data_IF_839778225091
#
_entry.id   IF_839778225091
#
_cell.length_a   1.000
_cell.length_b   1.000
_cell.length_c   1.000
_cell.angle_alpha   90.00
_cell.angle_beta   90.00
_cell.angle_gamma   90.00
#
_symmetry.space_group_name_H-M   'P 1'
#
loop_
_entity.id
_entity.type
_entity.pdbx_description
1 polymer ?
#
# COMPACT_ATOMS: atom_id res chain seq x y z
N UNK A 1 9.61 29.81 -2.39
CA UNK A 1 8.92 29.40 -1.65
C UNK A 1 7.57 28.91 -1.40
N UNK A 2 6.98 28.27 -2.08
CA UNK A 2 5.51 27.84 -2.08
C UNK A 2 4.87 28.28 -0.71
N UNK A 3 3.56 28.83 -0.70
CA UNK A 3 2.57 29.11 0.21
C UNK A 3 1.77 28.17 1.11
N UNK A 4 1.49 27.87 2.25
CA UNK A 4 0.90 26.98 2.72
C UNK A 4 -0.11 26.33 2.33
N UNK A 5 -0.70 27.65 1.68
CA UNK A 5 -2.06 26.89 0.90
C UNK A 5 -1.56 26.34 -0.43
N UNK A 6 -0.72 26.55 -1.51
CA UNK A 6 0.28 25.85 -2.77
C UNK A 6 0.67 24.49 -2.05
N UNK A 7 1.57 24.37 -1.02
CA UNK A 7 1.48 23.25 -0.33
C UNK A 7 0.61 22.43 0.06
N UNK A 8 -0.27 22.82 1.00
CA UNK A 8 -1.24 21.82 0.89
C UNK A 8 -1.98 21.33 0.14
N UNK A 9 -2.28 22.10 -1.20
CA UNK A 9 -2.63 21.56 -2.84
C UNK A 9 -1.84 20.86 -3.27
N UNK A 10 -0.37 21.04 -3.18
CA UNK A 10 0.68 20.18 -3.44
C UNK A 10 0.51 18.72 -3.14
N UNK A 11 0.31 18.75 -1.80
CA UNK A 11 0.38 17.07 -1.02
C UNK A 11 -1.24 17.07 -1.46
N UNK A 12 -2.27 17.45 -1.53
CA UNK A 12 -3.50 17.09 -2.23
C UNK A 12 -3.20 16.53 -3.39
N UNK A 13 -2.47 16.71 -4.14
CA UNK A 13 -2.65 16.05 -5.42
C UNK A 13 -1.67 15.39 -6.09
N UNK A 14 -0.41 15.64 -5.32
CA UNK A 14 1.07 14.77 -5.44
C UNK A 14 1.21 13.55 -4.09
N UNK A 15 1.17 12.67 -4.80
CA UNK A 15 1.65 11.17 -4.00
C UNK A 15 2.94 11.46 -3.24
N UNK A 16 3.98 11.58 -4.10
CA UNK A 16 5.11 11.58 -3.74
C UNK A 16 5.61 12.93 -2.48
N UNK A 17 5.30 14.49 -2.35
CA UNK A 17 5.09 15.12 -2.09
C UNK A 17 4.23 14.44 -0.75
N UNK A 18 3.44 14.00 -0.74
CA UNK A 18 2.65 13.43 0.20
C UNK A 18 3.03 12.44 1.12
N UNK A 19 3.78 11.60 0.32
CA UNK A 19 4.92 10.37 0.93
C UNK A 19 5.83 10.82 1.53
N UNK A 20 6.81 12.43 1.69
CA UNK A 20 7.64 12.94 1.89
C UNK A 20 7.66 13.50 3.39
N UNK A 21 6.07 14.12 2.88
CA UNK A 21 5.64 14.69 4.09
C UNK A 21 5.51 13.67 5.61
N UNK A 22 4.72 12.59 4.93
CA UNK A 22 4.57 11.36 5.84
C UNK A 22 6.00 10.94 6.82
N UNK A 23 6.96 10.77 5.46
CA UNK A 23 8.21 10.19 5.92
C UNK A 23 8.46 11.09 6.96
N UNK A 24 8.67 12.40 6.59
CA UNK A 24 9.48 13.20 7.91
C UNK A 24 8.55 13.20 9.14
N UNK A 25 7.26 13.06 8.87
CA UNK A 25 6.45 13.10 10.40
C UNK A 25 6.58 11.58 11.10
N UNK A 26 7.11 10.57 10.45
CA UNK A 26 7.16 9.06 11.17
C UNK A 26 8.81 9.42 11.52
N UNK A 27 9.78 10.25 11.20
CA UNK A 27 10.98 9.92 10.86
C UNK A 27 11.73 11.89 10.87
N UNK A 28 11.86 12.20 12.00
CA UNK A 28 12.44 13.69 12.11
C UNK A 28 13.56 13.65 12.09
N UNK A 29 14.18 12.51 12.19
CA UNK A 29 15.66 12.82 12.51
C UNK A 29 16.63 12.17 11.21
N UNK A 30 15.65 11.89 10.22
CA UNK A 30 15.90 11.39 8.88
C UNK A 30 15.67 12.47 7.96
N UNK A 31 16.39 12.42 6.88
CA UNK A 31 16.38 13.07 5.44
C UNK A 31 15.33 12.35 4.81
N UNK A 32 14.71 12.60 4.12
CA UNK A 32 13.86 11.83 2.69
C UNK A 32 14.90 11.83 1.32
N UNK A 33 15.51 11.10 0.95
CA UNK A 33 15.78 10.71 -0.25
C UNK A 33 15.18 10.27 -1.20
N UNK A 34 14.48 11.57 -1.93
CA UNK A 34 14.53 11.34 -3.50
C UNK A 34 15.04 10.61 -4.09
N UNK A 35 14.07 9.56 -4.99
CA UNK A 35 14.96 8.66 -5.98
C UNK A 35 13.59 8.17 -7.36
N UNK A 36 14.08 8.18 -8.06
CA UNK A 36 13.17 8.01 -9.47
C UNK A 36 12.27 7.14 -8.97
N UNK A 37 12.68 6.21 -8.83
CA UNK A 37 11.62 4.87 -8.64
C UNK A 37 10.44 5.36 -7.82
N UNK A 38 10.72 6.60 -6.90
CA UNK A 38 9.31 6.71 -5.77
C UNK A 38 8.27 7.39 -6.57
N UNK A 39 9.05 8.13 -7.75
CA UNK A 39 7.95 9.15 -8.41
C UNK A 39 7.23 7.75 -9.58
N UNK A 40 7.64 6.61 -9.73
CA UNK A 40 7.26 5.67 -10.88
C UNK A 40 5.95 4.80 -10.18
N UNK A 41 6.78 4.49 -8.57
CA UNK A 41 5.39 3.70 -7.57
C UNK A 41 4.14 4.57 -7.60
N UNK A 42 4.70 5.93 -7.43
CA UNK A 42 3.51 6.99 -6.81
C UNK A 42 2.24 7.38 -8.24
N UNK A 43 3.04 7.67 -9.17
CA UNK A 43 2.49 7.54 -10.42
C UNK A 43 1.44 6.09 -10.75
N UNK A 44 1.97 4.77 -10.17
CA UNK A 44 1.16 3.69 -11.12
C UNK A 44 0.15 3.47 -9.60
N UNK A 45 0.69 3.99 -8.22
CA UNK A 45 -0.33 3.97 -7.10
C UNK A 45 -1.19 5.10 -7.12
N UNK A 46 -0.88 6.22 -8.00
CA UNK A 46 -1.93 7.22 -8.17
C UNK A 46 -3.07 6.95 -9.52
N UNK A 47 -2.57 5.88 -10.43
CA UNK A 47 -3.40 5.56 -11.41
C UNK A 47 -4.17 4.21 -10.83
N UNK A 48 -3.75 3.78 -10.08
CA UNK A 48 -4.53 2.53 -9.20
C UNK A 48 -6.02 3.07 -9.08
N UNK A 49 -5.38 4.45 -7.69
CA UNK A 49 -6.91 5.11 -6.58
C UNK A 49 -7.52 5.75 -7.70
N UNK A 50 -7.06 6.24 -9.35
CA UNK A 50 -7.62 6.77 -10.92
C UNK A 50 -8.98 5.73 -10.94
N UNK A 51 -8.61 4.30 -10.96
CA UNK A 51 -9.22 3.03 -11.34
C UNK A 51 -8.71 2.89 -12.36
N UNK A 52 -7.78 3.38 -13.01
CA UNK A 52 -6.71 2.75 -14.29
C UNK A 52 -6.40 1.74 -14.60
N UNK A 53 -5.74 1.73 -13.39
CA UNK A 53 -4.99 0.07 -12.93
C UNK A 53 -5.98 -0.85 -11.59
N UNK A 54 -6.38 -2.06 -11.99
CA UNK A 54 -6.87 -2.88 -10.61
C UNK A 54 -5.94 -3.57 -9.98
N UNK A 55 -5.21 -4.08 -10.73
CA UNK A 55 -4.19 -5.28 -10.63
C UNK A 55 -2.26 -4.79 -10.74
N UNK A 56 -1.59 -4.64 -9.04
CA UNK A 56 -0.58 -3.77 -9.45
C UNK A 56 0.53 -4.97 -8.84
N UNK A 57 1.63 -4.57 -9.35
CA UNK A 57 2.63 -5.79 -8.54
C UNK A 57 3.71 -4.74 -8.81
N UNK A 58 4.51 -4.65 -7.81
CA UNK A 58 5.42 -3.66 -7.35
C UNK A 58 6.66 -4.28 -6.84
N UNK A 59 7.56 -4.69 -7.67
CA UNK A 59 9.31 -5.65 -7.01
C UNK A 59 10.32 -4.69 -6.99
N UNK A 60 10.47 -4.49 -5.83
CA UNK A 60 11.64 -3.68 -5.26
C UNK A 60 12.21 -4.66 -4.05
N UNK A 61 14.13 -4.77 -3.93
CA UNK A 61 14.50 -4.82 -2.88
C UNK A 61 13.83 -4.20 -1.75
N UNK A 62 14.79 -5.10 -0.36
CA UNK A 62 14.75 -3.90 0.56
C UNK A 62 15.22 -2.81 1.03
N UNK A 63 14.68 -2.42 1.70
CA UNK A 63 14.97 -1.01 2.32
C UNK A 63 14.72 0.58 1.04
N UNK A 64 13.80 0.04 0.27
CA UNK A 64 12.89 0.93 -0.85
C UNK A 64 12.14 1.67 -0.49
N UNK A 65 11.94 2.18 0.98
CA UNK A 65 10.63 2.62 0.91
C UNK A 65 9.30 2.61 1.22
N UNK A 66 9.13 1.03 -0.14
CA UNK A 66 8.22 0.60 -0.55
C UNK A 66 7.27 0.42 0.29
N UNK A 67 7.31 -0.18 1.72
CA UNK A 67 6.27 -0.64 2.76
C UNK A 67 5.78 0.91 3.00
N UNK A 68 6.52 1.93 2.81
CA UNK A 68 5.54 3.34 3.44
C UNK A 68 5.48 4.01 2.64
N UNK A 69 5.62 3.95 1.15
CA UNK A 69 4.51 4.09 -0.12
C UNK A 69 3.21 3.34 0.13
N UNK A 70 2.96 2.29 -0.06
CA UNK A 70 2.29 1.41 -0.24
C UNK A 70 1.17 0.95 0.88
N UNK A 71 1.91 1.11 2.35
CA UNK A 71 0.87 0.45 3.37
C UNK A 71 0.75 1.69 4.10
N UNK A 72 1.42 3.23 3.91
CA UNK A 72 1.18 3.82 4.93
C UNK A 72 0.61 5.33 4.15
N UNK A 73 1.51 5.61 3.51
CA UNK A 73 1.34 7.03 2.91
C UNK A 73 -0.20 6.71 1.76
N UNK A 74 -0.37 5.66 1.15
CA UNK A 74 -0.81 5.33 0.00
C UNK A 74 -2.33 5.02 0.40
N UNK A 75 -2.55 4.23 2.27
CA UNK A 75 -3.81 4.08 2.29
C UNK A 75 -4.13 5.67 2.99
N UNK A 76 -3.51 6.34 3.77
CA UNK A 76 -3.56 7.98 3.83
C UNK A 76 -4.51 8.42 2.90
N UNK A 77 -3.88 8.51 2.00
CA UNK A 77 -4.11 9.88 1.17
C UNK A 77 -5.07 9.15 0.48
N UNK A 78 -5.47 7.68 0.23
CA UNK A 78 -6.98 7.32 -0.38
C UNK A 78 -7.97 7.88 0.51
N UNK A 79 -7.24 6.98 1.91
CA UNK A 79 -9.14 7.73 2.56
C UNK A 79 -9.00 9.40 3.28
N UNK A 80 -7.84 10.43 2.37
CA UNK A 80 -8.01 11.67 2.83
C UNK A 80 -8.75 12.03 1.38
N UNK A 81 -9.06 11.33 0.15
CA UNK A 81 -9.73 11.79 -1.09
C UNK A 81 -11.27 10.88 -0.76
N UNK A 82 -11.40 9.62 -0.64
CA UNK A 82 -12.44 9.40 -0.06
C UNK A 82 -12.31 8.54 1.48
N UNK A 83 -13.22 9.50 1.84
CA UNK A 83 -13.13 8.88 3.30
C UNK A 83 -14.05 7.69 3.86
N UNK A 84 -15.23 7.29 3.15
CA UNK A 84 -15.56 6.36 2.87
C UNK A 84 -15.28 4.87 2.47
N UNK A 85 -13.63 5.10 2.09
CA UNK A 85 -12.96 3.91 1.60
C UNK A 85 -12.62 2.50 2.43
N UNK A 86 -12.85 1.54 2.01
CA UNK A 86 -12.38 0.15 2.96
C UNK A 86 -10.90 -0.69 2.58
N UNK A 87 -10.28 -0.25 3.09
CA UNK A 87 -8.54 -1.02 2.40
C UNK A 87 -8.39 -1.81 3.66
N UNK A 88 -7.91 -2.82 3.42
CA UNK A 88 -7.23 -4.06 3.67
C UNK A 88 -5.71 -4.04 3.41
N UNK A 89 -4.76 -3.82 4.51
CA UNK A 89 -3.54 -4.11 4.80
C UNK A 89 -3.30 -5.55 4.68
N UNK A 90 -2.46 -6.54 4.59
CA UNK A 90 -1.76 -7.75 4.45
C UNK A 90 -0.03 -7.94 4.62
N UNK A 91 0.29 -8.55 5.33
CA UNK A 91 1.72 -8.74 5.80
C UNK A 91 1.82 -9.96 5.98
N UNK A 92 3.35 -10.30 6.17
CA UNK A 92 3.83 -12.01 6.52
C UNK A 92 3.33 -12.23 7.87
N UNK A 93 3.63 -10.99 8.59
CA UNK A 93 3.63 -11.40 10.04
C UNK A 93 2.58 -10.06 10.66
N UNK A 94 1.66 -10.26 11.89
CA UNK A 94 0.82 -9.53 12.72
C UNK A 94 1.71 -7.90 12.91
N UNK A 95 2.63 -8.58 13.62
CA UNK A 95 3.70 -7.68 14.34
C UNK A 95 3.73 -5.69 13.39
N UNK A 96 4.01 -6.83 11.79
CA UNK A 96 4.41 -5.78 11.13
C UNK A 96 3.81 -4.96 10.70
N UNK A 97 1.82 -5.73 10.16
CA UNK A 97 0.88 -5.18 9.44
C UNK A 97 0.30 -4.25 10.64
N UNK A 98 0.55 -4.33 11.69
CA UNK A 98 0.13 -3.67 13.19
C UNK A 98 0.75 -2.48 13.50
N UNK A 99 1.94 -2.49 13.01
CA UNK A 99 3.25 -0.92 13.31
C UNK A 99 2.60 -0.64 11.53
N UNK A 100 2.67 -0.86 10.85
CA UNK A 100 2.22 -0.08 9.03
C UNK A 100 0.46 0.57 9.70
N UNK A 101 -0.16 -0.38 10.32
CA UNK A 101 -1.22 0.77 11.06
C UNK A 101 -0.88 1.36 11.63
N UNK A 102 -0.68 1.66 12.62
CA UNK A 102 -0.22 2.85 13.62
C UNK A 102 0.36 4.27 13.33
N UNK A 103 1.45 3.52 11.92
CA UNK A 103 2.02 4.49 11.41
C UNK A 103 1.17 5.11 10.30
N UNK A 104 0.06 4.83 9.65
CA UNK A 104 -0.93 5.08 8.47
C UNK A 104 -1.51 6.07 9.65
N UNK A 105 -2.54 5.19 10.71
CA UNK A 105 -3.32 6.08 11.62
C UNK A 105 -2.86 7.38 12.56
N UNK A 106 -0.94 7.55 12.92
CA UNK A 106 -0.61 8.64 12.92
C UNK A 106 -1.10 9.55 12.15
N UNK A 107 -0.43 9.40 10.97
CA UNK A 107 -0.68 10.39 9.65
C UNK A 107 -2.30 10.73 9.73
N UNK A 108 -2.92 9.93 9.53
CA UNK A 108 -4.64 10.85 9.88
C UNK A 108 -4.67 11.51 10.60
N UNK A 109 -4.30 11.34 11.87
CA UNK A 109 -4.78 11.59 12.99
C UNK A 109 -3.86 13.17 13.53
N UNK A 110 -2.69 13.24 12.18
CA UNK A 110 -2.34 14.80 12.48
C UNK A 110 -3.05 15.88 11.88
N UNK A 111 -2.35 17.16 12.21
CA UNK A 111 -3.19 18.55 12.45
C UNK A 111 -2.62 18.86 10.87
N UNK A 112 -1.75 18.55 10.53
CA UNK A 112 -1.28 19.18 9.21
C UNK A 112 -1.74 18.23 7.85
N UNK A 113 -2.44 16.91 8.18
CA UNK A 113 -3.27 15.91 7.42
C UNK A 113 -4.86 16.54 7.25
N UNK A 114 -5.49 16.91 8.32
CA UNK A 114 -6.70 17.58 8.54
C UNK A 114 -7.08 18.42 7.81
N UNK A 115 -5.49 19.58 7.88
CA UNK A 115 -5.69 20.89 6.95
C UNK A 115 -5.66 20.61 5.47
N UNK A 116 -5.50 19.09 5.26
CA UNK A 116 -5.36 19.23 3.31
C UNK A 116 -6.73 17.91 3.47
N UNK A 117 -7.38 17.44 3.93
CA UNK A 117 -7.73 16.58 3.75
C UNK A 117 -9.46 16.72 4.73
N UNK A 118 -10.84 16.20 4.24
CA UNK A 118 -11.92 16.51 5.41
C UNK A 118 -11.89 14.63 5.93
N UNK A 119 -11.21 14.35 5.74
CA UNK A 119 -11.55 12.78 6.84
C UNK A 119 -11.30 12.89 8.35
N UNK A 120 -11.82 12.31 9.15
CA UNK A 120 -11.86 12.33 10.33
C UNK A 120 -12.10 10.78 10.99
N UNK A 121 -11.11 10.62 11.99
CA UNK A 121 -11.11 9.03 12.78
C UNK A 121 -11.97 9.42 13.21
N UNK A 122 -13.33 8.18 13.66
CA UNK A 122 -13.59 7.32 14.21
C UNK A 122 -13.70 7.47 15.58
N UNK A 123 -14.20 8.05 17.25
CA UNK A 123 -13.67 7.89 17.87
C UNK A 123 -14.02 6.48 18.92
N UNK A 124 -15.10 5.65 18.32
CA UNK A 124 -15.61 4.32 18.24
C UNK A 124 -14.61 3.32 17.78
N UNK A 125 -13.91 3.80 17.13
CA UNK A 125 -12.75 2.02 16.99
C UNK A 125 -11.41 2.59 16.36
N UNK A 126 -10.73 2.29 17.33
CA UNK A 126 -9.13 3.07 18.21
C UNK A 126 -8.51 1.54 17.60
N UNK A 127 -8.77 0.48 17.56
CA UNK A 127 -7.67 -0.88 17.86
C UNK A 127 -6.36 -1.05 17.13
N UNK A 128 -5.49 -1.57 17.61
CA UNK A 128 -4.38 -1.40 16.26
C UNK A 128 -4.47 -2.05 15.46
N UNK A 129 -5.59 -2.95 15.01
CA UNK A 129 -5.21 -3.61 13.76
C UNK A 129 -6.21 -2.57 12.52
N UNK A 130 -7.04 -1.73 13.35
CA UNK A 130 -7.95 -1.01 13.03
C UNK A 130 -8.52 0.06 13.05
N UNK A 131 -8.93 1.00 12.62
CA UNK A 131 -9.41 2.20 12.66
C UNK A 131 -10.22 2.38 11.97
N UNK A 132 -11.16 3.08 12.12
CA UNK A 132 -12.65 3.79 11.28
C UNK A 132 -12.81 5.28 10.66
N UNK A 133 -13.00 5.80 9.74
CA UNK A 133 -13.47 7.07 9.71
C UNK A 133 -14.84 7.33 10.09
N UNK A 134 -15.29 9.14 10.30
CA UNK A 134 -17.02 9.05 10.92
C UNK A 134 -17.60 8.57 9.57
N UNK A 135 -17.25 8.69 8.25
CA UNK A 135 -17.85 8.14 7.03
C UNK A 135 -17.80 6.82 6.96
N UNK A 136 -17.75 6.07 7.67
CA UNK A 136 -17.79 4.74 7.50
C UNK A 136 -16.53 4.11 6.88
N UNK A 137 -16.20 4.68 6.52
CA UNK A 137 -14.50 4.14 6.07
C UNK A 137 -13.50 3.43 6.96
N UNK A 138 -12.73 2.36 6.21
CA UNK A 138 -11.58 1.34 7.30
C UNK A 138 -10.58 1.40 6.77
N UNK A 139 -9.48 0.88 7.53
CA UNK A 139 -8.62 0.43 7.35
C UNK A 139 -7.99 -0.16 8.15
N UNK A 140 -7.96 -1.73 7.73
CA UNK A 140 -7.91 -3.16 8.04
C UNK A 140 -6.49 -3.84 8.26
N UNK A 141 -5.82 -4.42 9.29
CA UNK A 141 -4.49 -5.00 9.26
C UNK A 141 -5.14 -6.25 9.86
N UNK A 142 -4.20 -7.27 8.97
CA UNK A 142 -3.87 -8.72 8.91
C UNK A 142 -2.76 -9.03 8.46
N UNK A 143 -2.83 -10.27 9.07
CA UNK A 143 -0.88 -11.31 8.19
C UNK A 143 -1.97 -12.04 7.51
N UNK A 144 -1.04 -12.46 6.44
CA UNK A 144 -1.04 -14.01 6.08
C UNK A 144 -1.90 -15.03 6.65
N UNK A 145 -2.77 -15.87 5.99
CA UNK A 145 -3.27 -17.10 7.22
C UNK A 145 -4.18 -16.16 8.32
N UNK A 146 -4.41 -14.87 8.33
CA UNK A 146 -5.45 -13.93 9.11
C UNK A 146 -7.25 -14.60 8.64
N UNK A 147 -7.75 -13.88 10.13
CA UNK A 147 -9.10 -14.57 9.85
C UNK A 147 -9.40 -13.05 8.74
N UNK A 148 -10.32 -13.51 8.17
CA UNK A 148 -10.83 -12.00 7.51
C UNK A 148 -12.40 -11.96 7.28
N UNK A 149 -13.07 -12.84 7.84
CA UNK A 149 -14.39 -13.32 7.99
C UNK A 149 -15.14 -12.06 8.00
N UNK A 150 -16.22 -11.33 6.82
CA UNK A 150 -17.69 -10.63 6.69
C UNK A 150 -16.60 -9.40 6.79
N UNK A 151 -15.10 -9.43 6.17
CA UNK A 151 -14.73 -7.89 6.31
C UNK A 151 -14.43 -7.45 4.60
N UNK A 152 -15.15 -6.97 3.90
CA UNK A 152 -14.43 -6.40 2.68
C UNK A 152 -13.52 -5.26 2.37
N UNK A 153 -13.15 -5.44 1.40
CA UNK A 153 -12.37 -4.12 0.84
C UNK A 153 -12.55 -3.66 -0.38
N UNK A 154 -12.44 -1.97 -0.83
CA UNK A 154 -12.27 -1.45 -2.10
C UNK A 154 -10.74 -1.57 -2.21
N UNK A 155 -9.86 -1.57 -1.86
CA UNK A 155 -8.80 -1.63 -2.13
C UNK A 155 -7.55 -2.52 -1.01
N UNK A 156 -6.98 -3.54 -1.77
CA UNK A 156 -6.24 -4.50 -1.05
C UNK A 156 -4.72 -3.93 -1.17
N UNK A 157 -3.89 -4.13 -0.21
CA UNK A 157 -2.90 -3.84 -0.40
C UNK A 157 -2.21 -5.47 0.36
N UNK A 158 -1.12 -6.22 -0.25
CA UNK A 158 -0.62 -7.16 -0.05
C UNK A 158 1.11 -6.85 -0.06
N UNK A 159 2.05 -6.33 1.17
CA UNK A 159 3.03 -6.19 1.71
C UNK A 159 3.82 -7.15 2.51
N UNK A 160 5.08 -7.62 1.34
CA UNK A 160 5.87 -8.91 1.39
C UNK A 160 4.99 -10.41 2.34
N UNK A 161 4.20 -10.72 1.48
CA UNK A 161 3.67 -11.86 2.29
C UNK A 161 4.11 -13.08 2.31
N UNK A 162 5.73 -12.97 2.42
CA UNK A 162 6.31 -14.48 2.88
C UNK A 162 7.50 -13.73 3.33
N UNK A 163 7.94 -14.45 4.37
CA UNK A 163 9.53 -14.39 4.69
C UNK A 163 10.01 -15.18 3.69
N UNK A 164 11.76 -14.12 3.98
CA UNK A 164 12.95 -15.02 2.68
C UNK A 164 12.93 -16.95 3.62
N UNK A 165 12.53 -16.81 4.85
CA UNK A 165 12.79 -17.97 5.35
C UNK A 165 11.97 -19.52 4.77
N UNK A 166 10.62 -18.68 4.76
CA UNK A 166 9.47 -18.99 4.48
C UNK A 166 9.29 -19.11 2.96
N UNK A 167 9.79 -18.80 2.13
CA UNK A 167 9.74 -18.75 0.47
C UNK A 167 10.65 -19.69 0.24
N UNK A 168 11.30 -20.67 1.28
CA UNK A 168 12.29 -21.57 0.83
C UNK A 168 11.33 -23.16 0.71
N UNK A 169 10.11 -22.79 1.49
CA UNK A 169 9.62 -24.19 1.70
C UNK A 169 8.36 -23.83 0.48
N UNK A 170 8.32 -24.97 -0.16
CA UNK A 170 7.04 -25.03 -0.88
C UNK A 170 5.76 -25.33 -0.69
N UNK A 171 5.52 -25.61 0.64
CA UNK A 171 4.58 -25.57 1.48
C UNK A 171 4.07 -24.22 2.36
N UNK A 172 4.78 -24.03 2.47
CA UNK A 172 4.52 -22.40 3.09
C UNK A 172 3.86 -21.70 1.76
N UNK A 173 5.08 -21.65 0.13
CA UNK A 173 4.80 -20.87 -0.81
C UNK A 173 3.03 -21.16 -1.24
N UNK A 174 2.98 -22.49 -1.20
CA UNK A 174 1.50 -22.80 -1.32
C UNK A 174 0.32 -22.16 -0.92
N UNK A 175 0.32 -22.42 0.63
CA UNK A 175 -0.18 -21.81 1.84
C UNK A 175 -0.40 -20.10 1.93
N UNK A 176 0.35 -19.57 0.74
CA UNK A 176 -0.11 -17.95 0.90
C UNK A 176 -0.72 -17.77 -0.55
N UNK A 177 -0.28 -18.69 -1.77
CA UNK A 177 -1.22 -19.02 -2.34
C UNK A 177 -2.52 -19.27 -2.48
N UNK A 178 -2.40 -20.11 -1.53
CA UNK A 178 -4.13 -21.11 -1.33
C UNK A 178 -5.04 -19.94 -0.74
N UNK A 179 -4.24 -19.18 0.19
CA UNK A 179 -5.23 -18.03 1.22
C UNK A 179 -5.26 -17.15 0.29
N UNK A 180 -4.53 -16.64 -0.77
CA UNK A 180 -5.02 -15.59 -1.43
C UNK A 180 -6.39 -15.73 -2.56
N UNK A 181 -6.02 -16.90 -3.18
CA UNK A 181 -7.37 -17.55 -3.77
C UNK A 181 -8.76 -17.89 -3.29
N UNK A 182 -8.70 -18.78 -1.71
CA UNK A 182 -9.96 -18.55 -1.70
C UNK A 182 -10.12 -17.96 -0.34
N UNK A 183 -9.18 -17.04 0.33
CA UNK A 183 -10.32 -15.89 1.07
C UNK A 183 -9.73 -14.82 1.36
N UNK A 184 -8.74 -14.06 0.33
CA UNK A 184 -8.72 -12.83 0.38
C UNK A 184 -9.34 -12.41 -1.22
N UNK A 185 -8.92 -13.04 -2.12
CA UNK A 185 -9.79 -12.31 -3.54
C UNK A 185 -11.37 -12.20 -3.07
N UNK A 186 -11.82 -12.85 -2.38
CA UNK A 186 -13.23 -13.02 -1.89
C UNK A 186 -13.52 -11.87 -1.24
N UNK A 187 -12.53 -11.13 -0.53
CA UNK A 187 -13.03 -9.91 0.00
C UNK A 187 -12.92 -8.81 -0.57
N UNK A 188 -12.23 -8.55 -2.07
CA UNK A 188 -12.85 -7.81 -2.46
C UNK A 188 -14.24 -7.38 -3.10
N UNK A 189 -14.67 -6.12 -2.93
CA UNK A 189 -16.36 -5.83 -2.55
C UNK A 189 -16.98 -6.07 -3.67
N UNK A 190 -15.85 -4.99 -4.55
CA UNK A 190 -16.72 -5.82 -6.09
C UNK A 190 -15.09 -5.87 -6.95
N UNK A 191 -15.00 -7.53 -7.68
CA UNK A 191 -14.58 -7.63 -8.56
C UNK A 191 -13.80 -6.84 -10.14
N UNK A 192 -14.53 -6.08 -10.16
CA UNK A 192 -14.25 -5.23 -11.22
C UNK A 192 -13.87 -4.02 -11.26
N UNK A 193 -14.45 -3.47 -9.60
CA UNK A 193 -13.66 -1.65 -8.84
C UNK A 193 -12.94 -1.96 -8.19
N UNK A 194 -12.88 -3.33 -7.49
CA UNK A 194 -11.48 -2.93 -6.66
C UNK A 194 -10.26 -3.38 -7.19
N UNK A 195 -9.67 -2.50 -6.16
CA UNK A 195 -7.88 -2.63 -6.66
C UNK A 195 -7.11 -3.80 -5.50
N UNK A 196 -5.79 -4.17 -6.17
CA UNK A 196 -5.15 -4.83 -5.52
C UNK A 196 -4.07 -4.67 -5.70
N UNK A 197 -2.95 -3.74 -4.95
CA UNK A 197 -1.38 -4.02 -4.69
C UNK A 197 -0.87 -5.07 -4.16
N UNK A 198 0.00 -5.68 -4.55
CA UNK A 198 1.00 -6.65 -4.30
C UNK A 198 2.24 -6.14 -4.49
N UNK A 199 3.35 -5.93 -3.35
CA UNK A 199 4.31 -5.18 -3.18
C UNK A 199 4.95 -5.81 -2.02
N UNK A 200 6.21 -6.45 -2.70
CA UNK A 200 7.64 -7.31 -2.47
C UNK A 200 8.52 -7.39 -2.86
N UNK A 201 9.67 -7.67 -2.01
CA UNK A 201 11.21 -8.52 -2.98
C UNK A 201 10.72 -10.04 -3.30
N UNK A 202 10.82 -10.09 -4.77
CA UNK A 202 10.78 -11.24 -5.28
C UNK A 202 11.80 -12.56 -4.17
N UNK A 203 11.32 -13.50 -3.93
CA UNK A 203 11.75 -14.44 -3.05
C UNK A 203 11.81 -15.81 -3.76
N UNK A 204 10.89 -15.97 -4.82
CA UNK A 204 11.07 -17.26 -5.65
C UNK A 204 10.27 -17.32 -6.92
N UNK A 205 10.46 -18.15 -7.61
CA UNK A 205 9.18 -17.90 -9.22
C UNK A 205 8.13 -18.95 -9.16
N UNK A 206 7.73 -19.66 -7.70
CA UNK A 206 6.63 -19.69 -7.52
C UNK A 206 6.10 -18.63 -6.17
N UNK A 207 6.65 -17.57 -6.02
CA UNK A 207 6.00 -16.98 -4.70
C UNK A 207 4.78 -16.35 -5.41
N UNK A 208 4.32 -15.74 -4.33
CA UNK A 208 2.70 -15.30 -4.61
C UNK A 208 2.75 -14.01 -5.98
N UNK A 209 3.87 -13.25 -6.38
CA UNK A 209 3.80 -12.75 -7.34
C UNK A 209 3.92 -13.41 -8.76
N UNK A 210 4.24 -14.75 -8.71
CA UNK A 210 4.65 -15.62 -9.93
C UNK A 210 3.13 -16.74 -9.81
N UNK A 211 2.41 -16.57 -8.44
CA UNK A 211 1.07 -17.56 -8.55
C UNK A 211 -0.04 -16.27 -9.34
N UNK A 212 0.14 -14.90 -8.96
CA UNK A 212 -1.01 -14.00 -9.30
C UNK A 212 -1.14 -13.64 -10.84
N UNK A 213 0.50 -13.50 -11.50
CA UNK A 213 0.89 -13.15 -12.90
C UNK A 213 0.52 -14.63 -13.62
N UNK A 214 0.36 -15.87 -13.30
CA UNK A 214 -0.09 -17.16 -14.20
C UNK A 214 -1.77 -17.07 -14.58
N UNK A 215 -2.39 -16.34 -13.26
CA UNK A 215 -4.14 -16.48 -13.17
C UNK A 215 -4.70 -15.20 -14.29
N UNK A 216 -3.92 -13.89 -14.30
CA UNK A 216 -4.48 -12.70 -14.68
C UNK A 216 -3.88 -11.41 -14.72
N UNK A 217 -3.72 -10.63 -15.87
CA UNK A 217 -3.07 -9.84 -16.65
C UNK A 217 -2.73 -8.97 -15.21
N UNK A 218 -1.53 -8.41 -14.56
CA UNK A 218 -1.15 -7.02 -13.92
C UNK A 218 -0.36 -6.51 -14.15
N UNK A 219 -0.77 -4.79 -14.01
CA UNK A 219 0.77 -4.11 -13.82
C UNK A 219 1.64 -4.37 -13.36
N UNK A 220 3.09 -4.17 -13.84
CA UNK A 220 3.93 -4.82 -12.90
C UNK A 220 5.31 -4.15 -13.10
N UNK A 221 5.92 -3.03 -12.28
CA UNK A 221 6.61 -2.55 -11.99
C UNK A 221 7.53 -3.88 -11.23
N UNK A 222 9.06 -3.63 -11.95
CA UNK A 222 9.94 -4.58 -11.28
C UNK A 222 11.33 -2.91 -11.51
N UNK A 223 12.02 -3.29 -10.42
CA UNK A 223 13.08 -2.93 -10.22
C UNK A 223 13.99 -3.79 -9.61
N UNK A 224 15.15 -4.43 -10.46
CA UNK A 224 16.39 -5.33 -9.87
C UNK A 224 17.31 -4.67 -9.19
N UNK A 225 17.89 -5.29 -7.93
CA UNK A 225 18.87 -4.81 -7.14
C UNK A 225 19.90 -4.43 -8.38
N UNK A 226 20.32 -5.27 -9.38
CA UNK A 226 21.20 -5.10 -9.91
C UNK A 226 20.39 -4.89 -11.49
N UNK A 227 20.76 -3.73 -12.34
CA UNK A 227 20.40 -3.35 -13.37
C UNK A 227 21.20 -4.51 -14.53
N UNK A 228 20.05 -5.45 -15.11
CA UNK A 228 20.71 -6.38 -16.52
C UNK A 228 20.70 -5.84 -17.41
N UNK A 229 20.21 -4.40 -17.56
CA UNK A 229 19.84 -4.03 -18.79
C UNK A 229 19.29 -2.46 -18.23
N UNK A 230 20.06 -1.79 -19.80
CA UNK A 230 19.50 0.01 -19.51
C UNK A 230 18.31 0.10 -19.49
N UNK A 231 17.23 0.57 -18.91
CA UNK A 231 15.62 0.92 -19.09
C UNK A 231 15.30 2.27 -18.65
N UNK A 232 14.93 2.46 -19.76
CA UNK A 232 13.89 3.92 -19.45
C UNK A 232 12.59 4.16 -19.26
N UNK A 233 12.18 4.74 -18.01
CA UNK A 233 11.46 4.73 -17.14
C UNK A 233 10.29 6.08 -17.62
N UNK A 234 9.01 6.28 -18.35
CA UNK A 234 8.53 7.66 -18.16
C UNK A 234 7.52 7.70 -17.54
N UNK A 235 7.73 8.26 -16.58
CA UNK A 235 7.03 9.31 -15.52
C UNK A 235 5.52 10.59 -16.13
N UNK A 236 4.40 10.30 -16.23
CA UNK A 236 3.97 11.27 -16.26
C UNK A 236 3.75 11.91 -14.84
N UNK A 237 4.57 13.07 -15.14
CA UNK A 237 3.83 13.98 -13.92
C UNK A 237 3.28 15.41 -14.29
N UNK A 238 2.32 15.59 -12.78
CA UNK A 238 1.58 16.55 -12.56
C UNK A 238 1.49 18.01 -13.71
#
# INVERSE_FOLDING_TARGET
MPTPDEYRALLRRDLVSFAQRCFSELNPRTRFAMSWHIEIIAAKLTALRGGKIRRLVINLPPRHLKSLLASVAFPAWCLGHDPSAQILCVSYAQDLADKLSRDCRHIVAGDWYRGIFPTRLSPQRAAVPEFDTTAQGCRLATSVGGVLTGRGADIVIIDDPLKPEEALSQAQRQMANEWYDHTLYSRLNDKLAGAIVLIMHRLHEDDLVGHVLAQEDWEVVRFPAVAEDDETQLVDTL
#
